data_IF_111185999014
#
_entry.id   IF_111185999014
#
_cell.length_a   1.000
_cell.length_b   1.000
_cell.length_c   1.000
_cell.angle_alpha   90.00
_cell.angle_beta   90.00
_cell.angle_gamma   90.00
#
_symmetry.space_group_name_H-M   'P 1'
#
loop_
_entity.id
_entity.type
_entity.pdbx_description
1 polymer ?
#
# COMPACT_ATOMS: atom_id res chain seq x y z
N UNK A 1 19.50 1.10 20.42
CA UNK A 1 19.82 2.80 21.19
C UNK A 1 19.03 3.45 21.35
N UNK A 2 19.17 4.43 22.36
CA UNK A 2 17.56 5.07 22.69
C UNK A 2 18.42 6.59 21.78
N UNK A 3 17.42 7.36 21.39
CA UNK A 3 17.38 8.39 20.41
C UNK A 3 16.35 9.60 21.00
N UNK A 4 16.98 10.98 21.22
CA UNK A 4 16.41 11.70 21.56
C UNK A 4 16.62 13.09 21.12
N UNK A 5 15.60 14.18 21.45
CA UNK A 5 15.56 15.68 20.82
C UNK A 5 14.90 16.40 22.11
N UNK A 6 15.85 17.51 22.31
CA UNK A 6 15.52 18.16 23.30
C UNK A 6 14.31 19.42 22.74
N UNK A 7 13.42 19.94 23.17
CA UNK A 7 12.65 19.75 24.62
C UNK A 7 11.76 18.49 24.31
N UNK A 8 11.98 17.40 25.52
CA UNK A 8 11.57 16.51 25.51
C UNK A 8 10.06 16.39 26.30
N UNK A 9 8.99 16.58 25.28
CA UNK A 9 7.70 17.31 26.14
C UNK A 9 6.86 16.14 25.77
N UNK A 10 6.97 14.99 25.46
CA UNK A 10 5.95 13.78 25.18
C UNK A 10 7.16 12.67 25.23
N UNK A 11 6.16 11.63 25.70
CA UNK A 11 7.30 9.86 25.47
C UNK A 11 7.99 9.44 24.13
N UNK A 12 7.34 10.10 23.15
CA UNK A 12 7.71 9.98 22.04
C UNK A 12 9.29 10.69 21.65
N UNK A 13 9.20 11.37 21.83
CA UNK A 13 10.41 12.64 22.38
C UNK A 13 11.69 11.69 22.39
N UNK A 14 11.75 10.60 22.91
CA UNK A 14 12.87 9.39 23.66
C UNK A 14 12.07 7.90 22.64
N UNK A 15 13.00 7.53 21.80
CA UNK A 15 12.51 6.41 21.35
C UNK A 15 13.90 5.28 21.01
N UNK A 16 13.55 3.70 21.01
CA UNK A 16 14.39 3.35 20.73
C UNK A 16 14.64 2.66 19.26
N UNK A 17 15.43 2.80 18.64
CA UNK A 17 16.03 2.63 17.48
C UNK A 17 16.76 1.31 17.22
N UNK A 18 16.75 0.92 15.90
CA UNK A 18 17.81 -0.21 15.47
C UNK A 18 18.97 0.83 14.84
N UNK A 19 20.22 0.02 14.52
CA UNK A 19 20.94 1.45 14.70
C UNK A 19 21.80 0.51 13.26
N UNK A 20 21.90 1.01 11.84
CA UNK A 20 22.65 0.80 11.21
C UNK A 20 23.95 1.80 11.31
N UNK A 21 25.39 1.92 11.25
CA UNK A 21 26.54 1.89 11.13
C UNK A 21 26.69 2.14 9.78
N UNK A 22 27.28 3.72 9.58
CA UNK A 22 27.10 4.67 7.92
C UNK A 22 28.53 5.38 8.23
N UNK A 23 29.23 5.28 6.94
CA UNK A 23 30.02 6.52 6.58
C UNK A 23 29.70 8.14 7.37
N UNK A 24 30.59 9.21 7.95
CA UNK A 24 30.03 10.17 8.26
C UNK A 24 28.97 10.60 9.20
N UNK A 25 29.83 11.77 9.89
CA UNK A 25 29.77 11.75 11.32
C UNK A 25 27.83 12.48 12.04
N UNK A 26 27.03 12.36 10.38
CA UNK A 26 25.42 12.92 11.16
C UNK A 26 24.50 11.76 11.15
N UNK A 27 23.81 12.09 12.10
CA UNK A 27 22.76 11.19 12.23
C UNK A 27 22.00 11.19 11.10
N UNK A 28 21.01 9.79 10.43
CA UNK A 28 20.00 9.98 9.35
C UNK A 28 18.90 8.58 10.18
N UNK A 29 17.90 9.50 9.75
CA UNK A 29 16.75 8.94 10.34
C UNK A 29 15.78 8.81 9.09
N UNK A 30 14.13 8.21 9.07
CA UNK A 30 13.29 8.42 8.09
C UNK A 30 12.21 9.63 8.28
N UNK A 31 12.29 10.34 7.37
CA UNK A 31 11.01 11.23 7.41
C UNK A 31 10.19 11.05 8.48
N UNK A 32 9.27 9.91 8.67
CA UNK A 32 8.07 10.11 9.49
C UNK A 32 8.55 10.42 10.97
N UNK A 33 9.84 9.70 11.49
CA UNK A 33 10.15 10.07 12.80
C UNK A 33 10.47 11.39 12.70
N UNK A 34 10.04 12.77 12.42
CA UNK A 34 10.66 13.80 12.62
C UNK A 34 9.26 13.92 13.13
N UNK A 35 8.28 14.02 13.17
CA UNK A 35 6.96 14.68 13.96
C UNK A 35 6.94 13.93 15.15
N UNK A 36 7.21 12.57 15.85
CA UNK A 36 7.34 13.03 17.40
C UNK A 36 8.50 13.51 17.65
N UNK A 37 9.86 13.97 17.23
CA UNK A 37 10.87 14.58 18.08
C UNK A 37 10.61 15.64 17.47
N UNK A 38 9.49 16.14 16.30
CA UNK A 38 9.45 17.80 16.35
C UNK A 38 10.77 17.74 15.63
N UNK A 39 11.68 17.39 14.95
CA UNK A 39 12.87 17.59 14.23
C UNK A 39 12.83 18.16 12.95
N UNK A 40 13.55 18.76 12.46
CA UNK A 40 14.20 19.04 10.84
C UNK A 40 15.33 19.15 10.13
N UNK A 41 15.71 19.40 9.46
CA UNK A 41 16.54 19.05 8.68
C UNK A 41 17.56 20.15 8.39
N UNK A 42 17.50 21.35 9.33
CA UNK A 42 18.03 22.57 9.27
C UNK A 42 19.38 22.91 10.11
N UNK A 43 19.68 21.86 10.85
CA UNK A 43 21.06 21.68 11.56
C UNK A 43 20.35 21.22 12.91
N UNK A 44 19.37 20.63 13.09
CA UNK A 44 19.34 20.16 14.31
C UNK A 44 20.13 18.78 15.05
N UNK A 45 20.41 19.06 16.78
CA UNK A 45 20.92 18.17 17.15
C UNK A 45 20.28 17.21 18.05
N UNK A 46 20.69 16.14 18.25
CA UNK A 46 20.11 15.11 18.80
C UNK A 46 20.92 13.87 19.62
N UNK A 47 20.74 13.73 20.60
CA UNK A 47 20.96 12.77 22.03
C UNK A 47 21.24 11.32 21.39
N UNK A 48 21.83 10.40 21.90
CA UNK A 48 21.99 9.16 21.50
C UNK A 48 22.38 8.78 22.60
N UNK A 49 21.79 7.43 23.41
CA UNK A 49 22.14 6.45 24.45
C UNK A 49 22.19 5.45 24.17
N UNK A 50 23.31 4.76 24.77
CA UNK A 50 23.19 3.44 24.64
C UNK A 50 22.95 2.76 25.90
N UNK A 51 21.90 1.19 25.72
CA UNK A 51 21.86 0.39 27.27
C UNK A 51 22.82 0.19 27.60
N UNK A 52 23.22 0.21 28.80
CA UNK A 52 24.49 -0.26 29.17
C UNK A 52 24.12 -1.93 30.07
N UNK A 53 23.59 -2.38 30.15
CA UNK A 53 22.80 -3.57 30.55
C UNK A 53 21.90 -4.65 29.80
N UNK A 54 21.75 -5.67 30.29
CA UNK A 54 20.42 -6.57 29.31
C UNK A 54 19.73 -6.05 29.84
N UNK A 55 18.50 -5.92 31.12
CA UNK A 55 17.88 -5.61 31.51
C UNK A 55 16.80 -4.50 30.83
N UNK A 56 18.06 -3.19 30.60
CA UNK A 56 17.54 -1.98 30.05
C UNK A 56 17.88 -2.08 28.42
N UNK A 57 18.71 -2.99 27.88
CA UNK A 57 18.54 -3.24 26.34
C UNK A 57 16.65 -4.03 26.13
N UNK A 58 16.49 -4.56 26.89
CA UNK A 58 15.18 -5.70 26.99
C UNK A 58 13.85 -4.47 27.21
N UNK A 59 14.16 -3.43 28.03
CA UNK A 59 13.29 -2.76 28.12
C UNK A 59 13.30 -1.10 26.85
N UNK A 60 14.13 -1.20 26.55
CA UNK A 60 14.24 -0.26 25.38
C UNK A 60 13.89 -1.21 24.37
N UNK A 61 14.36 -2.62 24.11
CA UNK A 61 13.70 -3.20 22.82
C UNK A 61 11.89 -3.71 22.72
N UNK A 62 11.50 -3.79 24.16
CA UNK A 62 9.76 -3.96 24.32
C UNK A 62 8.83 -3.17 24.47
N UNK A 63 9.55 -1.87 24.96
CA UNK A 63 8.80 -0.87 25.98
C UNK A 63 8.89 0.71 24.98
N UNK A 64 10.32 0.74 24.61
CA UNK A 64 10.68 2.01 23.82
C UNK A 64 10.84 2.07 22.57
N UNK A 65 10.56 1.00 21.83
CA UNK A 65 10.84 0.41 20.14
C UNK A 65 9.83 1.44 19.02
N UNK A 66 10.92 1.86 18.36
CA UNK A 66 9.87 2.94 17.39
C UNK A 66 8.69 2.55 16.74
N UNK A 67 8.94 1.07 15.76
CA UNK A 67 7.52 0.39 15.67
C UNK A 67 6.14 0.31 16.27
N UNK A 68 6.52 0.15 17.54
CA UNK A 68 5.49 0.14 18.97
C UNK A 68 4.89 0.72 19.53
N UNK A 69 5.60 2.56 19.47
CA UNK A 69 5.10 4.02 19.38
C UNK A 69 4.39 4.18 18.42
N UNK A 70 4.13 3.87 17.16
CA UNK A 70 3.55 4.63 16.01
C UNK A 70 2.52 5.42 16.51
N UNK A 71 1.11 4.50 17.15
CA UNK A 71 -0.55 4.46 17.54
C UNK A 71 0.24 5.18 18.95
N UNK A 72 -0.40 6.77 19.25
CA UNK A 72 -0.26 6.83 20.64
C UNK A 72 -1.83 6.73 21.38
N UNK A 73 -1.65 5.98 22.72
CA UNK A 73 -2.81 6.03 23.44
C UNK A 73 -3.74 6.93 23.88
N UNK A 74 -3.15 8.31 24.09
CA UNK A 74 -3.82 9.45 24.24
C UNK A 74 -4.92 9.96 23.43
N UNK A 75 -4.39 10.23 22.09
CA UNK A 75 -5.58 9.94 21.41
C UNK A 75 -5.93 9.36 20.30
N UNK A 76 -5.31 7.56 20.46
CA UNK A 76 -6.05 6.73 19.33
C UNK A 76 -5.59 7.10 17.81
N UNK A 77 -4.08 7.98 17.83
CA UNK A 77 -4.00 8.38 16.84
C UNK A 77 -2.30 8.10 16.28
N UNK A 78 -2.07 7.81 15.15
CA UNK A 78 -0.80 7.72 14.73
C UNK A 78 0.03 9.01 14.84
N UNK A 79 1.39 8.79 15.80
CA UNK A 79 1.93 10.26 16.25
C UNK A 79 2.90 10.20 14.67
N UNK A 80 3.79 9.08 13.54
CA UNK A 80 4.12 9.25 13.23
C UNK A 80 3.48 8.88 11.79
N UNK A 81 3.43 9.57 10.54
CA UNK A 81 2.59 9.06 9.35
C UNK A 81 3.54 9.83 8.30
N UNK A 82 2.61 9.47 7.07
CA UNK A 82 3.12 10.00 5.92
C UNK A 82 3.65 11.65 5.85
N UNK A 83 4.48 12.03 5.98
CA UNK A 83 4.65 13.67 5.32
C UNK A 83 5.42 14.15 4.38
N UNK A 84 4.93 15.28 4.11
CA UNK A 84 5.77 16.04 3.19
C UNK A 84 5.57 15.49 1.78
N UNK A 85 7.21 15.54 1.11
CA UNK A 85 6.89 14.88 -0.38
C UNK A 85 6.35 13.66 -0.46
N UNK A 86 6.27 12.57 -0.08
CA UNK A 86 6.09 11.76 0.43
C UNK A 86 4.29 11.59 0.31
N UNK A 87 3.79 12.32 0.94
CA UNK A 87 1.91 12.77 1.41
C UNK A 87 1.95 13.14 0.03
N UNK A 88 2.17 14.02 -0.44
CA UNK A 88 2.24 14.81 -1.93
C UNK A 88 2.15 13.78 -3.28
N UNK A 89 3.55 12.81 -3.16
CA UNK A 89 3.88 12.01 -4.08
C UNK A 89 2.72 10.80 -3.58
N UNK A 90 2.05 10.13 -2.62
CA UNK A 90 0.81 9.17 -2.17
C UNK A 90 -0.38 9.84 -3.03
N UNK A 91 -1.11 11.40 -2.94
CA UNK A 91 -2.05 12.09 -3.05
C UNK A 91 -1.92 12.02 -4.44
N UNK A 92 -0.90 12.27 -5.49
CA UNK A 92 -0.92 12.13 -6.53
C UNK A 92 -0.88 10.81 -7.39
N UNK A 93 -0.34 9.91 -6.73
CA UNK A 93 -0.84 8.73 -7.43
C UNK A 93 -1.76 7.70 -7.04
N UNK A 94 -2.41 7.98 -6.07
CA UNK A 94 -3.77 8.14 -5.96
C UNK A 94 -4.75 8.27 -6.23
N UNK A 95 -5.19 9.60 -6.71
CA UNK A 95 -5.60 10.24 -7.77
C UNK A 95 -6.52 9.60 -8.70
N UNK A 96 -7.83 9.48 -9.15
CA UNK A 96 -8.80 8.92 -9.96
C UNK A 96 -8.56 8.86 -11.06
N UNK A 97 -7.89 9.51 -11.85
CA UNK A 97 -7.48 10.09 -13.33
C UNK A 97 -5.90 9.80 -13.37
N UNK A 98 -5.67 8.98 -12.74
CA UNK A 98 -3.96 8.33 -12.68
C UNK A 98 -4.04 7.10 -13.56
N UNK A 99 -3.52 7.33 -14.55
CA UNK A 99 -3.67 5.62 -15.45
C UNK A 99 -1.90 5.83 -15.62
N UNK A 100 -1.54 4.59 -15.54
CA UNK A 100 0.25 4.30 -15.62
C UNK A 100 0.31 3.34 -16.55
N UNK A 101 0.79 3.22 -17.94
CA UNK A 101 1.69 2.45 -18.86
C UNK A 101 1.98 1.68 -18.22
N UNK A 102 2.23 0.98 -19.33
CA UNK A 102 3.26 -0.80 -19.25
C UNK A 102 4.48 -0.66 -18.53
N UNK A 103 5.27 0.12 -19.42
CA UNK A 103 6.46 0.78 -19.08
C UNK A 103 6.91 0.82 -17.80
N UNK A 104 6.02 2.75 -17.62
CA UNK A 104 6.07 2.95 -15.93
C UNK A 104 5.82 2.07 -15.00
N UNK A 105 4.69 1.49 -14.79
CA UNK A 105 4.17 0.26 -13.95
C UNK A 105 5.27 -0.99 -13.84
N UNK A 106 5.91 -1.26 -14.67
CA UNK A 106 6.79 -2.54 -14.45
C UNK A 106 8.25 -1.85 -13.85
N UNK A 107 8.45 -0.34 -14.39
CA UNK A 107 9.60 0.55 -13.38
C UNK A 107 9.39 0.55 -11.92
N UNK A 108 8.37 1.27 -11.47
CA UNK A 108 7.38 0.76 -10.33
C UNK A 108 7.65 0.31 -9.74
N UNK A 109 7.08 -1.06 -10.09
CA UNK A 109 6.98 -2.71 -9.22
C UNK A 109 8.43 -3.01 -8.88
N UNK A 110 9.55 -2.66 -9.76
CA UNK A 110 11.11 -2.98 -9.46
C UNK A 110 11.43 -2.54 -8.46
N UNK A 111 11.22 -1.19 -7.63
CA UNK A 111 11.36 -0.88 -6.75
C UNK A 111 10.75 -1.24 -5.56
N UNK A 112 9.98 -2.05 -5.52
CA UNK A 112 9.50 -2.54 -4.40
C UNK A 112 10.03 -3.92 -3.83
N UNK A 113 10.66 -3.86 -2.85
CA UNK A 113 11.55 -4.87 -2.14
C UNK A 113 11.14 -5.89 -1.96
N UNK A 114 9.70 -5.64 -1.36
CA UNK A 114 8.43 -6.99 -1.34
C UNK A 114 8.11 -7.87 -1.92
N UNK A 115 7.88 -7.15 -3.52
CA UNK A 115 6.98 -7.63 -3.77
C UNK A 115 7.10 -9.07 -4.49
N UNK A 116 6.34 -9.36 -4.27
CA UNK A 116 5.60 -11.59 -4.64
C UNK A 116 5.95 -11.66 -6.00
N UNK A 117 6.24 -10.66 -6.96
CA UNK A 117 7.04 -11.23 -8.52
C UNK A 117 5.10 -11.02 -9.41
N UNK A 118 4.24 -11.13 -8.95
CA UNK A 118 2.79 -11.01 -9.06
C UNK A 118 1.99 -9.45 -9.78
N UNK A 119 2.24 -9.65 -10.92
CA UNK A 119 1.75 -7.87 -11.50
C UNK A 119 -0.27 -8.33 -11.89
N UNK A 120 -0.33 -6.76 -11.28
CA UNK A 120 -2.14 -7.11 -11.19
C UNK A 120 -2.28 -6.90 -12.43
N UNK A 121 -3.64 -7.32 -12.73
CA UNK A 121 -4.72 -7.40 -14.08
C UNK A 121 -4.46 -5.88 -14.09
N UNK A 122 -4.28 -5.32 -15.29
CA UNK A 122 -4.70 -4.06 -15.74
C UNK A 122 -5.77 -3.61 -15.87
N UNK A 123 -6.05 -2.77 -15.06
CA UNK A 123 -7.88 -1.83 -14.93
C UNK A 123 -8.61 -1.58 -16.09
N UNK A 124 -7.39 -1.40 -17.44
CA UNK A 124 -8.23 -0.94 -18.40
C UNK A 124 -7.27 -1.71 -19.46
N UNK A 125 -8.01 -2.05 -20.12
CA UNK A 125 -7.59 -2.36 -21.68
C UNK A 125 -7.86 -1.79 -22.81
N UNK A 126 -6.96 -0.96 -23.52
CA UNK A 126 -7.66 0.10 -24.40
C UNK A 126 -7.16 -0.52 -25.81
N UNK A 127 -8.81 -0.67 -26.70
CA UNK A 127 -7.95 -1.07 -28.09
C UNK A 127 -7.09 -0.14 -29.11
N UNK A 128 -6.55 -0.62 -29.71
CA UNK A 128 -5.91 0.41 -30.55
C UNK A 128 -6.12 0.63 -31.85
N UNK A 129 -7.51 -0.62 -31.73
CA UNK A 129 -7.93 -0.47 -33.68
C UNK A 129 -8.65 1.19 -34.04
N UNK A 130 -8.85 2.16 -33.11
CA UNK A 130 -9.78 3.32 -33.42
C UNK A 130 -9.58 4.22 -34.27
N UNK A 131 -8.39 3.86 -35.34
CA UNK A 131 -8.13 4.45 -36.74
C UNK A 131 -8.63 3.14 -37.83
N UNK A 132 -8.45 2.02 -37.54
CA UNK A 132 -9.74 0.94 -38.88
C UNK A 132 -10.57 1.19 -39.28
N UNK A 133 -11.30 2.21 -39.13
CA UNK A 133 -12.74 2.67 -40.19
C UNK A 133 -12.33 2.62 -41.56
N UNK A 134 -11.16 2.15 -41.93
CA UNK A 134 -10.56 2.28 -43.45
C UNK A 134 -10.09 1.02 -44.30
N UNK A 135 -9.81 0.17 -42.69
CA UNK A 135 -8.98 -1.12 -43.84
C UNK A 135 -9.52 -2.40 -43.48
N UNK A 136 -10.10 -2.68 -44.33
CA UNK A 136 -10.90 -3.63 -45.04
C UNK A 136 -9.96 -4.74 -44.55
N UNK A 137 -10.59 -6.41 -44.07
CA UNK A 137 -10.53 -7.23 -44.15
C UNK A 137 -8.81 -8.02 -44.12
N UNK A 138 -8.13 -7.98 -43.36
CA UNK A 138 -7.07 -8.09 -43.06
C UNK A 138 -7.35 -9.45 -42.00
N UNK A 139 -7.85 -10.53 -42.46
CA UNK A 139 -7.86 -12.35 -41.93
C UNK A 139 -6.63 -11.99 -40.69
N UNK A 140 -7.19 -12.33 -39.45
CA UNK A 140 -6.56 -13.36 -38.48
C UNK A 140 -5.53 -12.17 -37.88
N UNK A 141 -5.22 -11.28 -37.42
CA UNK A 141 -4.70 -10.20 -36.70
C UNK A 141 -5.39 -10.07 -34.89
N UNK A 142 -5.26 -10.85 -33.87
CA UNK A 142 -6.19 -10.50 -32.92
C UNK A 142 -5.95 -9.29 -32.63
N UNK A 143 -6.39 -8.35 -31.77
CA UNK A 143 -6.81 -7.09 -31.51
C UNK A 143 -5.40 -6.64 -30.70
N UNK A 144 -4.80 -5.67 -30.98
CA UNK A 144 -4.02 -5.62 -30.02
C UNK A 144 -4.54 -4.56 -28.92
N UNK A 145 -3.90 -4.73 -27.69
CA UNK A 145 -4.54 -3.61 -26.15
C UNK A 145 -3.61 -3.26 -25.93
N UNK A 146 -3.37 -2.22 -25.47
CA UNK A 146 -2.62 -1.31 -24.77
C UNK A 146 -2.85 -1.72 -23.17
N UNK A 147 -2.38 -2.03 -21.89
CA UNK A 147 -2.69 -2.09 -20.90
C UNK A 147 -2.32 -0.63 -20.02
N UNK A 148 -3.47 -0.47 -19.12
CA UNK A 148 -3.37 0.64 -18.36
C UNK A 148 -3.29 -0.06 -16.86
N UNK A 149 -2.71 0.57 -16.16
CA UNK A 149 -2.54 0.21 -14.28
C UNK A 149 -3.53 1.33 -13.93
N UNK A 150 -3.97 1.50 -12.91
CA UNK A 150 -4.32 2.94 -11.90
C UNK A 150 -3.22 3.07 -10.99
N UNK A 151 -2.61 3.99 -10.71
CA UNK A 151 -1.92 4.37 -9.38
C UNK A 151 -2.10 3.94 -8.01
N UNK A 152 -3.82 3.87 -8.13
CA UNK A 152 -4.05 3.03 -6.45
C UNK A 152 -3.57 1.24 -6.37
N UNK A 153 -3.79 1.25 -7.63
CA UNK A 153 -3.21 -0.62 -7.91
C UNK A 153 -1.89 -1.00 -7.43
N UNK A 154 -1.31 0.16 -8.17
CA UNK A 154 0.11 -0.20 -7.90
C UNK A 154 0.62 0.51 -6.03
N UNK A 155 -0.14 1.39 -5.83
CA UNK A 155 -0.01 1.47 -4.33
C UNK A 155 -0.22 0.41 -3.86
N UNK A 156 -1.30 -0.21 -4.01
CA UNK A 156 -1.73 -1.47 -2.65
C UNK A 156 -0.93 -2.36 -2.75
N UNK A 157 -0.14 -2.52 -3.79
CA UNK A 157 1.06 -3.75 -3.74
C UNK A 157 1.89 -3.54 -2.54
N UNK A 158 2.56 -2.46 -2.02
CA UNK A 158 3.08 -2.18 -1.31
C UNK A 158 2.35 -2.17 0.37
N UNK A 159 1.00 -1.75 0.48
CA UNK A 159 0.34 -2.02 1.34
C UNK A 159 0.11 -3.43 2.35
N UNK A 160 0.77 -3.39 3.51
CA UNK A 160 0.09 -4.90 3.68
C UNK A 160 -1.06 -5.58 3.54
N UNK A 161 -1.89 -6.52 3.31
CA UNK A 161 -3.01 -6.98 3.98
C UNK A 161 -3.36 -7.52 5.28
N UNK A 162 -4.48 -6.05 5.31
CA UNK A 162 -5.19 -5.80 6.20
C UNK A 162 -6.54 -5.78 6.66
N UNK A 163 -7.18 -6.26 5.34
CA UNK A 163 -8.36 -6.93 5.87
C UNK A 163 -8.59 -7.89 5.94
N UNK A 164 -9.45 -8.34 7.19
CA UNK A 164 -9.64 -9.19 8.04
C UNK A 164 -10.89 -10.14 7.25
N UNK A 165 -10.76 -11.14 6.40
CA UNK A 165 -11.60 -12.08 5.54
C UNK A 165 -12.12 -13.32 7.02
N UNK A 166 -13.23 -12.76 7.35
CA UNK A 166 -14.43 -13.67 8.79
C UNK A 166 -15.46 -14.45 7.22
N UNK A 167 -14.96 -15.57 7.75
CA UNK A 167 -15.79 -17.04 6.89
C UNK A 167 -17.22 -16.79 7.87
N UNK A 168 -18.63 -16.34 6.75
CA UNK A 168 -19.34 -16.08 7.95
C UNK A 168 -20.35 -17.82 7.05
N UNK A 169 -20.61 -18.44 7.99
CA UNK A 169 -21.32 -19.74 8.11
C UNK A 169 -22.64 -19.44 7.06
N UNK A 170 -23.41 -18.62 7.25
CA UNK A 170 -24.45 -18.34 6.39
C UNK A 170 -24.30 -17.81 5.41
N UNK A 171 -23.09 -17.11 4.68
CA UNK A 171 -22.86 -17.19 2.97
C UNK A 171 -22.65 -18.85 2.30
N UNK A 172 -22.06 -19.43 3.04
CA UNK A 172 -21.71 -20.72 2.36
C UNK A 172 -22.70 -21.50 1.83
N UNK A 173 -24.09 -20.89 2.29
CA UNK A 173 -25.39 -21.85 1.79
C UNK A 173 -25.94 -20.70 0.77
N UNK A 174 -25.49 -19.50 0.48
CA UNK A 174 -26.09 -19.29 -0.17
C UNK A 174 -24.57 -19.07 -1.62
N UNK A 175 -25.24 -20.09 -2.63
CA UNK A 175 -24.36 -20.23 -3.88
C UNK A 175 -24.72 -19.61 -4.85
N UNK A 176 -26.02 -18.52 -5.08
CA UNK A 176 -26.45 -17.67 -6.11
C UNK A 176 -25.72 -16.76 -6.44
N UNK A 177 -25.92 -16.05 -7.60
CA UNK A 177 -25.30 -14.91 -8.15
C UNK A 177 -26.75 -13.71 -7.71
N UNK A 178 -26.14 -13.27 -6.90
CA UNK A 178 -26.67 -11.98 -6.15
C UNK A 178 -27.73 -10.54 -7.44
N UNK A 179 -26.77 -11.10 -8.70
CA UNK A 179 -26.73 -10.04 -9.80
C UNK A 179 -28.28 -10.06 -9.85
N UNK A 180 -29.35 -8.57 -9.88
CA UNK A 180 -30.71 -9.42 -10.35
C UNK A 180 -30.50 -8.89 -11.99
N UNK A 181 -31.11 -10.02 -12.23
CA UNK A 181 -31.46 -10.88 -14.37
C UNK A 181 -30.14 -11.70 -14.81
N UNK A 182 -29.23 -12.12 -13.75
CA UNK A 182 -28.60 -13.48 -13.72
C UNK A 182 -28.96 -14.18 -14.65
N UNK A 183 -28.93 -14.27 -16.00
CA UNK A 183 -29.50 -15.52 -16.55
C UNK A 183 -28.95 -17.16 -16.43
N UNK A 184 -27.89 -17.41 -16.23
CA UNK A 184 -27.25 -18.71 -15.94
C UNK A 184 -27.84 -19.84 -15.24
N UNK A 185 -28.57 -20.33 -15.27
CA UNK A 185 -28.94 -21.59 -14.89
C UNK A 185 -28.66 -21.71 -13.85
N UNK A 186 -28.99 -22.01 -12.68
CA UNK A 186 -29.26 -22.32 -11.51
C UNK A 186 -28.60 -23.61 -11.02
N UNK A 187 -27.22 -23.48 -11.65
CA UNK A 187 -25.99 -24.64 -11.30
C UNK A 187 -25.80 -24.09 -10.36
N UNK A 188 -25.07 -24.31 -9.30
CA UNK A 188 -23.60 -23.87 -8.45
C UNK A 188 -22.55 -24.00 -9.01
N UNK A 189 -21.98 -22.43 -9.33
CA UNK A 189 -20.66 -22.46 -9.92
C UNK A 189 -19.89 -21.88 -8.78
N UNK A 190 -18.71 -22.85 -8.63
CA UNK A 190 -17.73 -22.32 -7.25
C UNK A 190 -17.30 -20.67 -7.52
N UNK A 191 -18.00 -20.46 -6.83
CA UNK A 191 -17.85 -18.93 -6.65
C UNK A 191 -16.88 -18.62 -5.74
N UNK A 192 -16.08 -18.02 -6.05
CA UNK A 192 -14.47 -17.90 -5.61
C UNK A 192 -14.81 -17.14 -3.85
N UNK A 193 -14.46 -18.12 -2.86
CA UNK A 193 -15.00 -17.98 -1.64
C UNK A 193 -15.33 -16.45 -0.92
N UNK A 194 -15.11 -15.78 -1.84
CA UNK A 194 -15.04 -14.16 -0.98
C UNK A 194 -15.65 -13.02 -2.06
N UNK A 195 -16.75 -13.39 -2.91
CA UNK A 195 -17.34 -12.59 -3.63
C UNK A 195 -19.10 -13.12 -4.09
N UNK A 196 -20.17 -12.43 -4.00
CA UNK A 196 -21.11 -13.00 -3.95
C UNK A 196 -21.21 -12.73 -5.34
N UNK A 197 -20.75 -12.49 -6.40
CA UNK A 197 -21.10 -12.18 -7.71
C UNK A 197 -20.67 -13.44 -8.43
N UNK A 198 -20.71 -13.82 -9.51
CA UNK A 198 -20.04 -14.51 -10.51
C UNK A 198 -18.80 -14.00 -11.55
N UNK A 199 -17.69 -14.74 -11.96
CA UNK A 199 -16.51 -13.57 -12.47
C UNK A 199 -16.93 -12.92 -13.53
N UNK A 200 -18.19 -12.84 -14.39
CA UNK A 200 -18.36 -11.86 -15.56
C UNK A 200 -19.01 -10.49 -14.73
N UNK A 201 -20.34 -10.31 -13.61
CA UNK A 201 -20.93 -9.59 -12.83
C UNK A 201 -19.82 -9.16 -12.31
N UNK A 202 -18.52 -9.40 -11.31
CA UNK A 202 -17.46 -9.21 -10.54
C UNK A 202 -16.80 -7.73 -11.65
N UNK A 203 -16.73 -7.83 -12.79
CA UNK A 203 -15.69 -7.66 -13.64
C UNK A 203 -16.62 -5.93 -13.92
N UNK A 204 -18.15 -6.04 -13.75
CA UNK A 204 -19.28 -4.91 -13.95
C UNK A 204 -18.75 -4.36 -12.40
N UNK A 205 -19.17 -4.72 -11.59
CA UNK A 205 -18.95 -4.18 -10.18
C UNK A 205 -17.46 -3.23 -9.62
N UNK A 206 -16.72 -4.19 -10.46
CA UNK A 206 -15.13 -3.35 -10.21
C UNK A 206 -15.43 -2.22 -11.14
N UNK A 207 -15.84 -1.95 -12.28
CA UNK A 207 -15.98 -0.78 -13.33
C UNK A 207 -16.79 0.18 -12.37
N UNK A 208 -17.83 -0.31 -11.84
CA UNK A 208 -18.42 1.03 -11.25
C UNK A 208 -18.16 1.57 -9.65
N UNK A 209 -17.19 1.12 -8.98
CA UNK A 209 -16.56 0.86 -7.64
C UNK A 209 -15.05 1.98 -7.94
N UNK A 210 -14.80 2.15 -9.01
CA UNK A 210 -13.85 2.59 -9.34
C UNK A 210 -13.42 3.58 -10.35
#
# INVERSE_FOLDING_TARGET
MLFNRQPSLHKMSIMGHQVKVLKYSTFRLNLTCTAPYNADFDGDEMNMHIPQNHQARADVATLMYSPTLIVSPQSNRPVMGIVQDTLLGAAKMTARDIFIGKDHAFNLLLWISTWDGNVPFPAVLVRNDVNSRRRSRSRGKAPKFTPWWTGKQLFSLILPRINVFQDNKIQSAISRCQFPGCKKDGKPRKVEKDVDFCAIHLREVNALLF
#
